data_IF_996232665914
#
_entry.id   IF_996232665914
#
_cell.length_a   1.000
_cell.length_b   1.000
_cell.length_c   1.000
_cell.angle_alpha   90.00
_cell.angle_beta   90.00
_cell.angle_gamma   90.00
#
_symmetry.space_group_name_H-M   'P 1'
#
loop_
_entity.id
_entity.type
_entity.pdbx_description
1 polymer ?
#
# COMPACT_ATOMS: atom_id res chain seq x y z
N UNK A 1 -22.81 -10.86 32.18
CA UNK A 1 -21.98 -11.06 33.38
C UNK A 1 -20.41 -10.12 32.33
N UNK A 2 -19.67 -9.38 32.75
CA UNK A 2 -18.83 -8.89 32.02
C UNK A 2 -17.47 -9.67 32.47
N UNK A 3 -17.34 -10.19 31.75
CA UNK A 3 -16.05 -11.16 31.59
C UNK A 3 -14.70 -10.25 31.45
N UNK A 4 -14.80 -9.53 30.93
CA UNK A 4 -13.71 -8.72 31.23
C UNK A 4 -13.00 -8.01 32.06
N UNK A 5 -14.24 -7.24 32.63
CA UNK A 5 -13.32 -6.91 34.06
C UNK A 5 -13.73 -7.70 35.14
N UNK A 6 -14.48 -8.71 35.47
CA UNK A 6 -13.93 -10.02 36.22
C UNK A 6 -12.60 -10.74 36.09
N UNK A 7 -12.32 -10.78 34.76
CA UNK A 7 -11.15 -10.90 34.20
C UNK A 7 -9.96 -10.28 34.90
N UNK A 8 -10.14 -8.80 34.46
CA UNK A 8 -9.45 -7.49 34.93
C UNK A 8 -8.85 -7.52 36.50
N UNK A 9 -10.15 -7.72 37.57
CA UNK A 9 -9.63 -7.80 38.75
C UNK A 9 -9.34 -8.74 38.93
N UNK A 10 -9.44 -10.41 38.70
CA UNK A 10 -8.63 -11.70 39.16
C UNK A 10 -7.21 -11.28 38.38
N UNK A 11 -6.72 -10.82 37.37
CA UNK A 11 -5.53 -10.69 36.51
C UNK A 11 -4.12 -9.35 37.99
N UNK A 12 -5.30 -8.24 37.89
CA UNK A 12 -5.06 -7.36 39.25
C UNK A 12 -4.71 -7.56 40.24
N UNK A 13 -5.72 -8.22 41.23
CA UNK A 13 -5.75 -8.38 42.82
C UNK A 13 -4.87 -9.57 43.09
N UNK A 14 -5.58 -11.02 42.29
CA UNK A 14 -5.33 -12.41 42.65
C UNK A 14 -3.73 -12.46 41.74
N UNK A 15 -2.88 -12.12 40.95
CA UNK A 15 -2.22 -12.46 39.78
C UNK A 15 -1.03 -11.39 39.85
N UNK A 16 -1.27 -10.19 41.00
CA UNK A 16 -0.54 -9.05 41.47
C UNK A 16 0.45 -8.26 39.63
N UNK A 17 -0.72 -8.56 38.83
CA UNK A 17 -0.47 -7.66 37.36
C UNK A 17 -0.74 -6.67 37.14
N UNK A 18 0.02 -5.38 37.50
CA UNK A 18 -0.02 -4.17 37.72
C UNK A 18 -1.00 -3.55 36.50
N UNK A 19 -1.97 -2.70 36.48
CA UNK A 19 -3.25 -2.26 35.85
C UNK A 19 -2.87 -1.28 34.73
N UNK A 20 -1.57 -0.99 34.99
CA UNK A 20 -0.76 -0.35 33.65
C UNK A 20 -0.29 -1.34 32.69
N UNK A 21 0.47 -2.53 33.10
CA UNK A 21 0.45 -3.64 32.09
C UNK A 21 -0.51 -4.43 31.50
N UNK A 22 -1.38 -4.53 32.68
CA UNK A 22 -2.80 -5.13 31.78
C UNK A 22 -3.28 -4.31 30.59
N UNK A 23 -3.47 -3.00 31.02
CA UNK A 23 -3.68 -2.19 29.88
C UNK A 23 -2.61 -2.07 28.61
N UNK A 24 -1.56 -1.92 29.18
CA UNK A 24 -0.68 -2.21 27.50
C UNK A 24 -0.86 -3.15 27.07
N UNK A 25 -1.16 -4.67 27.84
CA UNK A 25 -1.11 -5.82 26.97
C UNK A 25 -2.65 -5.99 26.33
N UNK A 26 -3.55 -5.13 26.21
CA UNK A 26 -5.20 -5.35 26.24
C UNK A 26 -5.29 -4.03 25.27
N UNK A 27 -4.15 -3.00 25.54
CA UNK A 27 -4.03 -2.12 24.04
C UNK A 27 -3.45 -2.84 22.80
N UNK A 28 -2.41 -3.59 23.07
CA UNK A 28 -1.37 -4.54 22.25
C UNK A 28 -2.70 -5.22 21.45
N UNK A 29 -3.17 -6.06 22.26
CA UNK A 29 -4.36 -7.38 21.56
C UNK A 29 -5.14 -6.60 20.64
N UNK A 30 -5.87 -5.64 21.00
CA UNK A 30 -6.66 -4.52 20.27
C UNK A 30 -6.58 -4.35 19.09
N UNK A 31 -4.97 -3.52 19.04
CA UNK A 31 -4.39 -2.99 17.79
C UNK A 31 -3.82 -4.03 16.64
N UNK A 32 -3.38 -5.22 17.24
CA UNK A 32 -2.88 -6.69 16.62
C UNK A 32 -3.84 -7.29 16.13
N UNK A 33 -4.78 -7.06 15.28
CA UNK A 33 -5.46 -7.48 14.67
C UNK A 33 -5.01 -8.18 13.38
N UNK A 34 -3.28 -8.27 13.17
CA UNK A 34 -2.83 -9.11 12.16
C UNK A 34 -3.29 -10.80 12.85
N UNK A 35 -3.94 -12.06 11.92
CA UNK A 35 -3.87 -13.00 12.50
C UNK A 35 -2.51 -13.95 12.20
N UNK A 36 -2.15 -14.90 13.37
CA UNK A 36 -0.88 -15.69 13.26
C UNK A 36 -1.89 -16.63 12.83
N UNK A 37 -0.64 -17.29 11.84
CA UNK A 37 -0.68 -18.41 10.84
C UNK A 37 0.29 -19.38 12.07
N UNK A 38 -0.02 -20.93 12.00
CA UNK A 38 1.03 -22.01 11.99
C UNK A 38 1.28 -22.59 11.19
N UNK A 39 2.50 -22.77 10.65
CA UNK A 39 2.74 -23.91 9.58
C UNK A 39 3.81 -24.52 10.02
N UNK A 40 3.47 -26.16 10.03
CA UNK A 40 4.15 -27.25 10.39
C UNK A 40 4.80 -27.51 9.33
N UNK A 41 6.34 -27.64 9.55
CA UNK A 41 7.17 -27.77 8.56
C UNK A 41 8.39 -29.47 9.18
N UNK A 42 9.31 -30.45 8.54
CA UNK A 42 9.18 -31.59 8.74
C UNK A 42 10.18 -31.82 9.99
N UNK A 43 10.52 -30.69 10.17
CA UNK A 43 11.58 -30.59 12.02
C UNK A 43 10.82 -29.60 12.81
N UNK A 44 9.63 -28.82 12.62
CA UNK A 44 9.45 -27.67 13.33
C UNK A 44 8.43 -27.06 13.00
N UNK A 45 7.81 -26.11 13.75
CA UNK A 45 6.60 -25.40 14.02
C UNK A 45 6.73 -24.47 13.57
N UNK A 46 6.44 -23.02 12.84
CA UNK A 46 6.49 -21.76 12.84
C UNK A 46 5.52 -21.15 13.09
N UNK A 47 5.50 -19.64 13.80
CA UNK A 47 4.38 -18.84 14.01
C UNK A 47 4.62 -17.62 13.39
N UNK A 48 3.70 -17.76 12.61
CA UNK A 48 4.48 -16.09 12.18
C UNK A 48 2.78 -15.67 11.41
N UNK A 49 2.94 -14.30 11.46
CA UNK A 49 1.69 -13.63 11.15
C UNK A 49 1.36 -13.11 9.49
N UNK A 50 0.64 -13.01 8.96
CA UNK A 50 -0.07 -13.51 8.07
C UNK A 50 0.73 -12.90 6.71
N UNK A 51 1.09 -11.66 6.91
CA UNK A 51 1.73 -10.87 5.82
C UNK A 51 3.37 -11.13 5.99
N UNK A 52 3.82 -11.64 6.76
CA UNK A 52 5.49 -12.40 6.46
C UNK A 52 5.11 -13.75 5.99
N UNK A 53 3.91 -14.41 6.03
CA UNK A 53 3.60 -15.70 5.25
C UNK A 53 3.62 -15.04 4.09
N UNK A 54 2.62 -14.58 3.49
CA UNK A 54 2.57 -13.64 2.36
C UNK A 54 4.14 -12.92 1.81
N UNK A 55 4.38 -12.94 2.16
CA UNK A 55 6.25 -12.11 1.57
C UNK A 55 7.10 -13.20 1.50
N UNK A 56 6.98 -14.50 1.99
CA UNK A 56 7.84 -16.13 1.70
C UNK A 56 7.09 -16.27 0.32
N UNK A 57 6.18 -15.77 -0.47
CA UNK A 57 5.57 -15.40 -1.91
C UNK A 57 5.88 -15.02 -2.77
N UNK A 58 6.65 -14.01 -1.97
CA UNK A 58 6.72 -12.64 -2.49
C UNK A 58 5.78 -11.85 -2.60
N UNK A 59 4.84 -12.11 -1.61
CA UNK A 59 3.50 -10.67 -1.67
C UNK A 59 3.54 -10.14 -0.70
N UNK A 60 3.72 -8.42 -1.38
CA UNK A 60 3.67 -6.68 -0.23
C UNK A 60 2.22 -6.89 -0.08
N UNK A 61 1.88 -6.32 0.85
CA UNK A 61 -0.24 -6.20 0.82
C UNK A 61 0.25 -4.93 1.79
N UNK A 62 0.17 -4.04 0.56
CA UNK A 62 -0.32 -1.93 1.17
C UNK A 62 -1.68 -1.84 1.41
N UNK A 63 -2.37 -2.11 2.61
CA UNK A 63 -4.00 -1.95 2.97
C UNK A 63 -4.02 -0.77 3.72
N UNK A 64 -2.82 -0.11 3.58
CA UNK A 64 -3.01 1.46 4.55
C UNK A 64 -3.07 2.75 4.17
N UNK A 65 -3.05 3.57 4.82
CA UNK A 65 -2.58 5.00 4.34
C UNK A 65 -1.11 5.29 4.29
N UNK A 66 -0.62 5.92 3.23
CA UNK A 66 0.73 6.39 2.67
C UNK A 66 1.96 7.11 3.88
N UNK A 67 2.25 6.94 4.59
CA UNK A 67 3.09 7.45 5.17
C UNK A 67 4.47 7.10 5.82
N UNK A 68 5.31 7.42 6.12
CA UNK A 68 6.62 7.35 6.34
C UNK A 68 7.20 5.76 7.15
N UNK A 69 6.48 6.01 8.29
CA UNK A 69 6.09 3.99 8.58
C UNK A 69 5.81 3.33 7.64
N UNK A 70 4.75 3.45 6.48
CA UNK A 70 4.54 2.61 5.63
C UNK A 70 5.13 2.28 4.80
N UNK A 71 6.09 3.47 4.21
CA UNK A 71 6.85 3.41 2.96
C UNK A 71 8.30 2.84 3.69
N UNK A 72 8.51 2.80 5.13
CA UNK A 72 9.99 2.66 5.48
C UNK A 72 9.75 0.88 5.68
N UNK A 73 8.92 0.58 5.48
CA UNK A 73 8.42 -1.13 5.86
C UNK A 73 8.53 -1.93 4.30
N UNK A 74 7.85 -0.98 3.72
CA UNK A 74 7.35 -1.53 2.06
C UNK A 74 8.66 -1.28 1.43
N UNK A 75 9.70 -0.29 1.39
CA UNK A 75 10.81 -0.42 0.61
C UNK A 75 11.57 -1.29 1.34
N UNK A 76 11.50 -1.76 2.54
CA UNK A 76 12.37 -2.51 3.45
C UNK A 76 12.12 -3.94 2.93
N UNK A 77 10.57 -4.43 2.30
CA UNK A 77 10.13 -5.47 2.52
C UNK A 77 10.62 -5.69 0.58
N UNK A 78 10.61 -4.72 -0.62
CA UNK A 78 11.23 -4.40 -1.58
C UNK A 78 12.82 -4.98 -1.70
N UNK A 79 13.89 -4.25 -0.76
CA UNK A 79 15.07 -4.52 -0.72
C UNK A 79 15.08 -6.08 -0.09
N UNK A 80 14.59 -6.31 0.87
CA UNK A 80 14.61 -8.21 1.09
C UNK A 80 14.23 -8.78 0.35
N UNK A 81 13.01 -8.91 -0.91
CA UNK A 81 13.09 -9.63 -1.77
C UNK A 81 14.00 -9.64 -2.96
N UNK A 82 14.26 -8.49 -3.18
CA UNK A 82 15.80 -8.38 -3.77
C UNK A 82 16.99 -9.50 -3.79
N UNK A 83 17.10 -9.04 -2.26
CA UNK A 83 18.22 -9.67 -1.97
C UNK A 83 18.15 -11.08 -1.71
N UNK A 84 16.90 -11.48 -1.80
CA UNK A 84 16.65 -13.44 -1.59
C UNK A 84 16.41 -14.04 -3.47
N UNK A 85 16.10 -12.80 -4.20
CA UNK A 85 15.71 -13.49 -5.69
C UNK A 85 15.73 -12.61 -6.00
N UNK A 86 16.96 -12.00 -7.47
CA UNK A 86 16.50 -10.63 -8.41
C UNK A 86 16.06 -11.31 -9.16
N UNK A 87 15.58 -12.26 -9.70
CA UNK A 87 15.00 -12.63 -11.01
C UNK A 87 13.19 -13.04 -11.20
N UNK A 88 12.70 -13.10 -10.12
CA UNK A 88 11.51 -13.63 -9.58
C UNK A 88 10.45 -12.02 -9.32
N UNK A 89 9.32 -11.71 -9.93
CA UNK A 89 8.31 -11.10 -9.97
C UNK A 89 8.01 -10.79 -8.44
N UNK A 90 7.83 -9.77 -7.87
CA UNK A 90 7.06 -9.07 -6.71
C UNK A 90 6.21 -8.98 -6.94
N UNK A 91 5.15 -9.51 -6.18
CA UNK A 91 3.76 -9.29 -6.43
C UNK A 91 3.06 -7.76 -4.96
N UNK A 92 2.59 -6.67 -5.59
CA UNK A 92 1.80 -5.63 -4.72
C UNK A 92 0.67 -5.28 -5.11
N UNK A 93 -0.49 -5.99 -3.81
CA UNK A 93 -1.49 -6.07 -3.34
C UNK A 93 -1.58 -4.35 -2.76
N UNK A 94 -2.81 -3.68 -3.99
CA UNK A 94 -2.74 -2.16 -3.10
C UNK A 94 -4.38 -2.12 -2.60
N UNK A 95 -4.53 -1.61 -1.67
CA UNK A 95 -5.96 -1.18 -0.87
C UNK A 95 -5.58 0.30 0.00
N UNK A 96 -5.47 1.26 -0.73
CA UNK A 96 -4.98 2.10 -0.33
C UNK A 96 -5.12 3.85 -0.41
N UNK A 97 -6.13 4.54 0.30
CA UNK A 97 -6.53 6.08 -0.09
C UNK A 97 -5.12 6.64 -0.68
N UNK A 98 -4.04 6.56 -0.79
CA UNK A 98 -2.77 7.09 -1.03
C UNK A 98 -2.48 7.70 0.68
N UNK A 99 -1.56 9.43 0.47
CA UNK A 99 -1.17 9.91 1.42
C UNK A 99 0.26 10.92 1.11
N UNK A 100 1.25 10.61 2.49
CA UNK A 100 2.42 11.50 1.90
C UNK A 100 3.22 11.43 0.39
N UNK A 101 3.41 12.74 0.06
CA UNK A 101 3.86 11.94 -1.54
C UNK A 101 5.33 12.10 -1.58
N UNK A 102 5.98 12.32 -0.25
CA UNK A 102 7.59 11.86 -0.40
C UNK A 102 7.64 10.72 0.14
N UNK A 103 6.89 9.88 1.20
CA UNK A 103 6.55 8.71 1.58
C UNK A 103 6.48 7.76 0.39
N UNK A 104 5.85 8.22 -0.72
CA UNK A 104 5.02 7.16 -1.77
C UNK A 104 6.10 7.72 -2.72
N UNK A 105 6.58 8.88 -2.93
CA UNK A 105 7.72 8.56 -4.29
C UNK A 105 8.67 7.62 -3.54
N UNK A 106 9.77 7.60 -2.39
CA UNK A 106 10.44 7.00 -1.80
C UNK A 106 9.58 4.93 -2.29
N UNK A 107 8.54 4.86 -2.23
CA UNK A 107 8.34 3.85 -2.82
C UNK A 107 8.36 3.18 -4.00
N UNK A 108 8.19 4.25 -4.82
CA UNK A 108 8.37 4.30 -6.27
C UNK A 108 9.61 4.18 -6.80
N UNK A 109 10.45 4.85 -6.10
CA UNK A 109 12.04 5.02 -6.74
C UNK A 109 12.48 3.33 -6.16
N UNK A 110 12.29 2.68 -5.30
CA UNK A 110 12.82 1.69 -4.75
C UNK A 110 12.17 0.53 -5.98
N UNK A 111 11.22 0.66 -6.21
CA UNK A 111 10.24 -0.60 -6.98
C UNK A 111 10.79 0.22 -8.82
N UNK A 112 11.38 0.89 -8.72
CA UNK A 112 11.72 1.53 -10.54
C UNK A 112 13.26 0.92 -10.15
N UNK A 113 13.90 1.10 -9.02
CA UNK A 113 15.50 1.06 -8.45
C UNK A 113 15.52 -0.64 -8.77
N UNK A 114 15.13 -1.62 -7.96
CA UNK A 114 15.02 -3.17 -8.18
C UNK A 114 15.19 -3.64 -9.22
N UNK A 115 16.26 -4.90 -9.25
CA UNK A 115 16.19 -5.64 -10.18
C UNK A 115 14.85 -6.69 -10.57
N UNK A 116 13.52 -7.20 -9.61
CA UNK A 116 12.80 -7.87 -10.14
C UNK A 116 11.40 -6.67 -10.37
N UNK A 117 11.00 -7.52 -11.56
CA UNK A 117 9.63 -6.60 -11.85
C UNK A 117 8.62 -6.61 -10.46
N UNK A 118 8.15 -5.34 -10.94
CA UNK A 118 7.34 -5.26 -9.89
C UNK A 118 6.10 -4.90 -10.20
N UNK A 119 4.61 -6.28 -10.18
CA UNK A 119 3.29 -6.43 -10.45
C UNK A 119 3.03 -5.70 -9.44
N UNK A 120 1.56 -5.55 -9.98
CA UNK A 120 0.82 -4.32 -8.83
C UNK A 120 -0.83 -4.89 -9.38
N UNK A 121 -1.05 -4.99 -8.24
CA UNK A 121 -2.68 -5.08 -7.91
C UNK A 121 -3.80 -4.54 -7.27
N UNK A 122 -4.60 -3.75 -7.82
CA UNK A 122 -5.58 -2.73 -7.27
C UNK A 122 -6.72 -4.02 -6.47
N UNK A 123 -6.80 -3.87 -5.43
CA UNK A 123 -8.27 -4.55 -4.41
C UNK A 123 -8.80 -3.66 -3.42
N UNK A 124 -10.07 -3.06 -4.09
CA UNK A 124 -10.71 -2.09 -3.70
C UNK A 124 -10.76 -0.95 -4.15
N UNK A 125 -9.73 0.47 -3.40
CA UNK A 125 -9.27 1.20 -3.89
C UNK A 125 -7.52 1.28 -3.86
N UNK A 126 -7.51 2.17 -5.30
CA UNK A 126 -5.66 2.81 -5.35
C UNK A 126 -6.18 4.35 -5.65
N UNK A 127 -5.94 5.25 -4.57
CA UNK A 127 -6.82 6.76 -4.63
C UNK A 127 -5.25 7.42 -4.35
N UNK A 128 -5.18 9.01 -5.06
CA UNK A 128 -4.03 9.96 -4.81
C UNK A 128 -2.49 8.80 -5.13
N UNK A 129 -1.28 9.03 -3.95
CA UNK A 129 -0.48 8.63 -4.10
C UNK A 129 -0.51 6.88 -4.17
N UNK A 130 -1.43 6.14 -3.57
CA UNK A 130 -1.89 5.05 -4.05
C UNK A 130 -2.47 4.89 -5.48
N UNK A 131 -2.57 5.20 -6.19
CA UNK A 131 -2.57 5.10 -7.96
C UNK A 131 -1.71 5.32 -8.53
N UNK A 132 -0.85 6.22 -7.96
CA UNK A 132 0.96 6.20 -9.00
C UNK A 132 1.44 4.94 -8.67
N UNK A 133 1.21 4.52 -7.58
CA UNK A 133 2.50 3.27 -6.96
C UNK A 133 1.52 2.28 -7.86
N UNK A 134 0.23 2.40 -8.09
CA UNK A 134 -0.44 1.35 -9.14
C UNK A 134 -0.18 1.00 -10.29
N UNK A 135 0.54 2.40 -10.90
CA UNK A 135 0.52 2.95 -12.43
C UNK A 135 1.82 2.65 -12.50
N UNK A 136 2.40 2.24 -11.56
CA UNK A 136 4.29 2.60 -11.31
C UNK A 136 4.62 0.56 -11.87
N UNK A 137 3.88 -0.03 -11.14
CA UNK A 137 3.67 -1.52 -11.46
C UNK A 137 4.76 -1.58 -13.18
N UNK A 138 5.11 -2.89 -13.31
CA UNK A 138 6.24 -2.93 -14.94
C UNK A 138 4.83 -3.20 -15.69
N UNK A 139 4.82 -2.32 -16.83
CA UNK A 139 3.76 -2.47 -17.82
C UNK A 139 3.63 -4.19 -18.65
N UNK A 140 2.22 -4.64 -18.62
CA UNK A 140 1.59 -5.35 -18.79
C UNK A 140 1.56 -6.46 -17.50
N UNK A 141 2.24 -5.76 -16.45
CA UNK A 141 1.78 -6.87 -15.33
C UNK A 141 1.25 -6.11 -13.92
N UNK A 142 0.19 -4.90 -14.27
CA UNK A 142 -0.65 -4.23 -13.57
C UNK A 142 -2.12 -4.31 -13.88
N UNK A 143 -2.76 -4.40 -12.96
CA UNK A 143 -4.09 -5.07 -12.82
C UNK A 143 -4.68 -4.79 -11.81
N UNK A 144 -6.40 -4.82 -11.94
CA UNK A 144 -7.33 -4.62 -10.85
C UNK A 144 -8.35 -5.59 -10.88
N UNK A 145 -9.13 -5.93 -9.51
CA UNK A 145 -10.35 -6.19 -9.17
C UNK A 145 -11.23 -5.56 -10.33
N UNK A 146 -12.20 -6.19 -10.69
CA UNK A 146 -13.67 -5.82 -11.49
C UNK A 146 -14.06 -4.60 -10.78
N UNK A 147 -14.16 -4.39 -9.24
CA UNK A 147 -14.85 -3.51 -8.35
C UNK A 147 -14.01 -2.57 -8.23
N UNK A 148 -12.59 -2.52 -8.28
CA UNK A 148 -11.98 -1.79 -7.61
C UNK A 148 -12.13 -0.52 -8.59
N UNK A 149 -11.76 1.05 -7.49
CA UNK A 149 -11.80 2.46 -7.90
C UNK A 149 -10.62 2.75 -7.85
N UNK A 150 -9.93 3.79 -8.60
CA UNK A 150 -8.74 4.68 -9.17
C UNK A 150 -9.32 5.89 -9.58
N UNK A 151 -8.63 6.63 -8.19
CA UNK A 151 -8.61 7.97 -8.43
C UNK A 151 -7.33 9.07 -8.39
N UNK A 152 -7.08 9.67 -9.32
CA UNK A 152 -6.02 10.84 -9.63
C UNK A 152 -7.11 12.25 -8.90
N UNK A 153 -5.75 12.58 -8.20
CA UNK A 153 -5.89 14.07 -8.52
C UNK A 153 -4.65 14.71 -7.83
N UNK A 154 -4.44 16.82 -7.77
CA UNK A 154 -3.25 16.91 -7.81
C UNK A 154 -2.84 17.16 -6.06
N UNK A 155 -1.47 17.23 -5.92
CA UNK A 155 -1.00 16.83 -4.09
C UNK A 155 -1.94 17.87 -3.66
N UNK A 156 -2.30 17.84 -2.42
CA UNK A 156 -3.24 18.70 -1.56
C UNK A 156 -2.26 19.09 -0.59
N UNK A 157 -2.06 20.26 0.41
CA UNK A 157 -1.68 20.20 1.81
C UNK A 157 -2.00 21.06 2.43
N UNK A 158 -1.86 21.73 3.85
CA UNK A 158 -2.36 22.74 4.61
C UNK A 158 -0.69 23.61 4.70
N UNK A 159 -0.47 24.95 4.72
CA UNK A 159 0.99 25.29 4.53
C UNK A 159 0.51 26.82 5.76
N UNK A 160 1.82 26.59 6.29
CA UNK A 160 1.40 27.49 7.46
C UNK A 160 2.95 28.20 7.86
N UNK A 161 2.77 29.42 8.36
CA UNK A 161 4.30 29.64 8.92
C UNK A 161 4.40 31.24 8.23
N UNK A 162 5.45 32.14 8.23
CA UNK A 162 5.98 33.44 7.85
C UNK A 162 5.80 33.16 6.05
N UNK A 163 5.48 34.61 5.77
CA UNK A 163 5.25 34.65 4.14
C UNK A 163 6.49 33.75 2.62
N UNK A 164 8.11 34.36 3.52
CA UNK A 164 8.89 33.66 2.96
C UNK A 164 8.85 32.13 2.73
N UNK A 165 8.14 31.39 4.13
CA UNK A 165 8.11 30.06 4.30
C UNK A 165 7.18 29.39 3.87
N UNK A 166 5.93 30.57 3.20
CA UNK A 166 4.67 29.77 2.41
C UNK A 166 5.17 29.99 0.88
N UNK A 167 5.80 30.84 0.55
CA UNK A 167 6.39 31.17 -1.04
C UNK A 167 7.35 29.62 -1.34
N UNK A 168 8.75 29.06 -0.12
CA UNK A 168 9.39 28.18 -0.15
C UNK A 168 8.46 26.67 -0.63
N UNK A 169 7.78 26.70 0.39
CA UNK A 169 6.56 25.47 0.53
C UNK A 169 5.94 25.11 -1.01
N UNK A 170 4.89 26.61 -1.73
CA UNK A 170 4.33 26.77 -2.35
C UNK A 170 5.09 25.73 -4.07
N UNK A 171 6.59 26.51 -3.99
CA UNK A 171 7.12 26.05 -4.76
C UNK A 171 7.80 25.21 -4.68
N UNK A 172 7.83 24.44 -3.82
CA UNK A 172 8.22 22.59 -4.08
C UNK A 172 7.03 22.08 -4.14
N UNK A 173 5.73 22.07 -4.08
CA UNK A 173 4.60 21.74 -4.16
C UNK A 173 4.30 21.67 -5.81
N UNK A 174 4.24 22.64 -6.51
CA UNK A 174 4.41 23.17 -7.26
C UNK A 174 5.59 21.89 -8.16
N UNK A 175 6.51 21.98 -7.83
CA UNK A 175 7.57 20.67 -8.49
C UNK A 175 7.10 19.32 -8.40
N UNK A 176 6.40 18.84 -6.96
CA UNK A 176 6.12 17.60 -6.70
C UNK A 176 4.95 17.24 -7.50
N UNK A 177 4.28 18.33 -8.00
CA UNK A 177 2.61 18.50 -8.70
C UNK A 177 3.48 17.71 -9.96
N UNK A 178 4.25 18.43 -10.67
CA UNK A 178 4.74 18.29 -12.11
C UNK A 178 5.38 16.79 -12.78
N UNK A 179 6.40 16.47 -11.37
CA UNK A 179 6.60 14.96 -11.19
C UNK A 179 5.78 14.39 -10.84
N UNK A 180 4.60 14.34 -10.32
CA UNK A 180 3.73 13.42 -10.19
C UNK A 180 3.12 13.19 -11.37
N UNK A 181 2.89 14.27 -12.21
CA UNK A 181 2.10 14.08 -13.60
C UNK A 181 3.31 14.26 -14.61
N UNK A 182 4.20 13.76 -14.78
CA UNK A 182 5.03 13.24 -15.33
C UNK A 182 5.27 11.62 -14.92
N UNK A 183 5.41 11.30 -14.27
CA UNK A 183 5.29 9.57 -13.79
C UNK A 183 3.85 9.29 -14.05
N UNK A 184 2.69 9.75 -13.98
CA UNK A 184 1.51 9.03 -14.25
C UNK A 184 1.38 8.99 -16.13
N UNK A 185 1.86 10.11 -16.63
CA UNK A 185 1.38 10.24 -17.81
C UNK A 185 2.78 8.98 -18.34
N UNK A 186 3.89 9.42 -17.80
CA UNK A 186 4.57 8.04 -18.64
C UNK A 186 4.69 6.58 -17.95
N UNK A 187 3.84 6.08 -17.23
CA UNK A 187 3.35 5.35 -17.33
C UNK A 187 1.73 4.91 -17.94
N UNK A 188 1.23 5.87 -17.83
CA UNK A 188 -0.07 5.82 -18.33
C UNK A 188 -0.06 5.74 -20.11
N UNK A 189 0.93 6.08 -20.61
CA UNK A 189 0.85 6.63 -22.10
C UNK A 189 0.11 8.09 -22.65
N UNK A 190 -0.80 8.62 -21.48
CA UNK A 190 -0.89 10.35 -21.53
C UNK A 190 -0.02 11.23 -21.91
N UNK A 191 -0.67 12.44 -22.74
CA UNK A 191 0.54 13.47 -22.37
C UNK A 191 0.10 14.10 -21.50
N UNK A 192 1.19 14.69 -20.77
CA UNK A 192 1.22 15.49 -19.22
C UNK A 192 -0.14 16.73 -19.26
N UNK A 193 -0.29 17.03 -20.32
CA UNK A 193 -1.60 18.31 -20.05
C UNK A 193 -2.78 17.29 -19.68
N UNK A 194 -3.25 16.62 -20.64
CA UNK A 194 -4.59 15.47 -20.39
C UNK A 194 -4.39 15.15 -18.94
N UNK A 195 -3.18 14.64 -18.08
CA UNK A 195 -3.24 14.47 -16.95
C UNK A 195 -3.45 15.67 -16.44
N UNK A 196 -2.35 16.49 -15.71
CA UNK A 196 -2.70 17.99 -15.70
C UNK A 196 -4.25 18.44 -15.09
N UNK A 197 -4.95 17.95 -16.44
CA UNK A 197 -6.16 18.65 -16.31
C UNK A 197 -7.21 17.54 -15.84
N UNK A 198 -6.78 16.29 -16.04
CA UNK A 198 -7.93 15.31 -15.25
C UNK A 198 -7.55 15.49 -13.68
N UNK A 199 -6.33 15.85 -13.16
CA UNK A 199 -5.83 15.61 -11.95
C UNK A 199 -6.46 17.07 -11.48
N UNK A 200 -6.68 17.74 -11.66
CA UNK A 200 -7.56 19.15 -10.94
C UNK A 200 -8.56 19.11 -9.92
N UNK A 201 -9.03 17.89 -10.65
CA UNK A 201 -10.07 17.93 -9.24
C UNK A 201 -9.93 16.16 -9.03
N UNK A 202 -10.69 15.54 -8.01
CA UNK A 202 -10.99 14.02 -7.76
C UNK A 202 -11.58 13.28 -9.22
N UNK A 203 -10.34 12.59 -9.88
CA UNK A 203 -10.87 11.67 -11.15
C UNK A 203 -11.23 10.91 -11.03
N UNK A 204 -12.43 10.26 -10.48
CA UNK A 204 -12.62 8.76 -10.23
C UNK A 204 -12.83 7.80 -11.53
N UNK A 205 -11.86 6.44 -11.32
CA UNK A 205 -12.51 5.13 -12.63
C UNK A 205 -12.70 4.46 -12.18
N UNK A 206 -13.73 3.48 -12.45
CA UNK A 206 -13.75 2.12 -12.25
C UNK A 206 -12.58 1.51 -12.98
N UNK A 207 -12.27 -0.03 -12.78
CA UNK A 207 -11.11 -0.45 -13.06
C UNK A 207 -11.24 -0.80 -14.49
N UNK A 208 -12.67 -0.85 -15.04
CA UNK A 208 -12.25 -1.04 -16.72
C UNK A 208 -11.96 0.48 -17.59
N UNK A 209 -12.43 1.47 -16.81
CA UNK A 209 -11.83 3.39 -17.18
C UNK A 209 -9.99 3.27 -16.81
N UNK A 210 -9.44 2.89 -15.98
CA UNK A 210 -8.56 3.04 -15.53
C UNK A 210 -7.60 2.09 -16.24
N UNK A 211 -8.19 0.99 -16.87
CA UNK A 211 -7.39 0.20 -17.86
C UNK A 211 -7.48 1.63 -19.71
N UNK A 212 -8.73 1.70 -19.68
CA UNK A 212 -8.59 3.03 -21.26
C UNK A 212 -7.98 3.85 -20.81
N UNK A 213 -7.26 4.20 -19.76
CA UNK A 213 -7.10 5.04 -19.47
C UNK A 213 -5.25 4.35 -19.25
N UNK A 214 -4.62 3.99 -19.14
CA UNK A 214 -3.54 3.17 -19.12
C UNK A 214 -2.54 3.13 -17.49
N UNK A 215 -3.88 3.14 -17.01
CA UNK A 215 -3.13 3.19 -14.87
C UNK A 215 -3.04 1.23 -14.58
N UNK A 216 -3.59 0.39 -15.71
CA UNK A 216 -3.80 -0.44 -16.07
C UNK A 216 -3.87 -1.37 -16.87
N UNK A 217 -3.14 -2.63 -17.18
CA UNK A 217 -3.18 -3.85 -18.27
C UNK A 217 -4.21 -4.25 -18.26
N UNK A 218 -4.80 -4.91 -17.21
CA UNK A 218 -5.97 -5.74 -17.07
C UNK A 218 -7.05 -5.74 -16.05
N UNK A 219 -8.37 -5.99 -16.53
CA UNK A 219 -9.17 -6.23 -15.24
C UNK A 219 -9.49 -7.80 -14.96
N UNK A 220 -9.08 -7.87 -14.10
CA UNK A 220 -9.47 -9.49 -12.94
C UNK A 220 -10.38 -9.95 -13.05
N UNK A 221 -11.21 -10.60 -13.80
CA UNK A 221 -12.91 -10.81 -13.43
C UNK A 221 -13.15 -12.20 -12.82
N UNK A 222 -12.11 -13.15 -12.72
CA UNK A 222 -12.16 -14.66 -12.96
C UNK A 222 -10.71 -15.05 -12.47
N UNK A 223 -10.62 -15.81 -11.48
CA UNK A 223 -9.79 -16.45 -11.33
C UNK A 223 -9.01 -17.70 -12.35
N UNK A 224 -7.89 -17.74 -13.58
CA UNK A 224 -7.92 -18.43 -14.21
C UNK A 224 -7.17 -19.45 -13.52
N UNK A 225 -7.33 -20.05 -12.69
CA UNK A 225 -7.23 -21.44 -11.83
C UNK A 225 -8.72 -21.85 -11.94
N UNK A 226 -9.83 -20.90 -11.85
CA UNK A 226 -11.03 -21.69 -11.36
C UNK A 226 -11.49 -22.34 -13.08
N UNK A 227 -10.76 -21.68 -14.16
CA UNK A 227 -11.28 -22.01 -15.44
C UNK A 227 -10.89 -23.56 -15.85
N UNK A 228 -10.02 -24.18 -15.04
CA UNK A 228 -9.36 -25.27 -15.24
C UNK A 228 -10.15 -26.55 -14.48
N UNK A 229 -11.06 -26.18 -13.80
CA UNK A 229 -11.53 -27.10 -13.07
C UNK A 229 -13.24 -27.53 -14.01
N UNK A 230 -13.35 -27.41 -15.04
CA UNK A 230 -14.57 -28.02 -15.52
C UNK A 230 -14.08 -29.51 -15.90
#
# INVERSE_FOLDING_TARGET
MDFGKEFNKYAVQHKGISSNTLHQYQQHSVTNLTPYIIEERPLNVASMDVFSRLMMDRIIFMGEPINDYVANIVTAQLLFLESTDRTRDIQMYINSPGGSVYAGMGIYDTMQFISPDVSTICTGMAASMGAVLLCAGVKGKRTALKHSRIMLHQPSGAIGGQASDIEITAREIKKLKLELYEVIANHSGKDIDTVAADCQRDFWMAATEAKEYGLVDEVLLTNPRKENKV
#
